data_IF_619387880554
#
_entry.id   IF_619387880554
#
_cell.length_a   1.000
_cell.length_b   1.000
_cell.length_c   1.000
_cell.angle_alpha   90.00
_cell.angle_beta   90.00
_cell.angle_gamma   90.00
#
_symmetry.space_group_name_H-M   'P 1'
#
loop_
_entity.id
_entity.type
_entity.pdbx_description
1 polymer ?
#
# COMPACT_ATOMS: atom_id res chain seq x y z
N UNK A 1 -35.00 74.50 3.05
CA UNK A 1 -35.18 73.19 3.52
C UNK A 1 -33.67 72.61 3.48
N UNK A 2 -33.06 72.40 4.63
CA UNK A 2 -31.13 71.63 4.37
C UNK A 2 -31.60 70.20 3.88
N UNK A 3 -30.81 69.29 3.07
CA UNK A 3 -29.00 69.71 3.25
C UNK A 3 -28.63 69.49 2.01
N UNK A 4 -27.15 69.42 2.21
CA UNK A 4 -25.83 69.33 1.26
C UNK A 4 -25.72 67.39 1.11
N UNK A 5 -25.11 66.91 -0.02
CA UNK A 5 -23.67 66.57 0.14
C UNK A 5 -23.11 65.88 -1.30
N UNK A 6 -22.44 66.17 -1.34
CA UNK A 6 -21.10 65.72 -2.37
C UNK A 6 -20.61 64.62 -2.36
N UNK A 7 -20.14 63.65 -3.60
CA UNK A 7 -19.84 62.40 -3.43
C UNK A 7 -19.01 62.27 -4.55
N UNK A 8 -17.66 62.50 -4.83
CA UNK A 8 -16.30 62.38 -5.26
C UNK A 8 -16.62 60.52 -5.58
N UNK A 9 -15.89 59.93 -7.28
CA UNK A 9 -15.10 59.11 -7.82
C UNK A 9 -14.75 58.51 -7.20
N UNK A 10 -14.83 57.11 -7.61
CA UNK A 10 -13.56 55.76 -7.97
C UNK A 10 -13.89 55.14 -8.72
N UNK A 11 -13.31 54.49 -9.69
CA UNK A 11 -13.39 53.58 -10.63
C UNK A 11 -11.86 52.58 -9.84
N UNK A 12 -12.88 50.97 -9.77
CA UNK A 12 -12.34 49.78 -9.06
C UNK A 12 -12.09 48.91 -9.89
N UNK A 13 -10.76 49.18 -11.03
CA UNK A 13 -10.75 47.10 -12.02
C UNK A 13 -10.30 46.49 -10.43
N UNK A 14 -11.49 45.14 -10.75
CA UNK A 14 -10.95 44.32 -9.98
C UNK A 14 -10.06 43.25 -11.11
N UNK A 15 -8.95 43.20 -10.33
CA UNK A 15 -8.23 42.42 -11.25
C UNK A 15 -8.34 41.26 -10.14
N UNK A 16 -9.05 40.35 -10.86
CA UNK A 16 -9.10 39.18 -10.49
C UNK A 16 -8.01 38.31 -10.65
N UNK A 17 -7.16 38.51 -9.33
CA UNK A 17 -6.03 37.16 -9.23
C UNK A 17 -6.73 36.07 -8.53
N UNK A 18 -6.94 35.44 -9.66
CA UNK A 18 -7.31 33.65 -10.01
C UNK A 18 -6.12 33.20 -9.38
N UNK A 19 -6.47 33.31 -7.72
CA UNK A 19 -5.82 32.25 -7.21
C UNK A 19 -5.41 30.61 -7.93
N UNK A 20 -4.45 30.62 -8.70
CA UNK A 20 -4.12 29.41 -8.95
C UNK A 20 -3.24 28.62 -7.90
N UNK A 21 -4.33 27.76 -7.36
CA UNK A 21 -4.18 27.34 -6.56
C UNK A 21 -2.84 25.83 -7.06
N UNK A 22 -2.06 25.29 -6.48
CA UNK A 22 -1.21 24.37 -7.54
C UNK A 22 -2.06 23.49 -7.33
N UNK A 23 -2.69 22.66 -8.34
CA UNK A 23 -3.17 21.55 -8.41
C UNK A 23 -2.01 20.77 -8.10
N UNK A 24 -1.60 20.62 -7.06
CA UNK A 24 -0.38 18.70 -6.73
C UNK A 24 -1.11 18.12 -7.32
N UNK A 25 -0.75 17.37 -8.55
CA UNK A 25 -1.44 15.97 -9.13
C UNK A 25 -1.47 15.24 -7.78
N UNK A 26 -2.94 14.85 -7.49
CA UNK A 26 -2.73 13.67 -6.55
C UNK A 26 -2.32 12.53 -6.92
N UNK A 27 -1.59 12.58 -6.70
CA UNK A 27 -1.02 11.33 -7.54
C UNK A 27 -1.87 9.98 -6.94
N UNK A 28 -2.52 9.29 -7.98
CA UNK A 28 -3.56 8.26 -7.55
C UNK A 28 -2.45 7.92 -6.72
N UNK A 29 -3.40 7.21 -6.08
CA UNK A 29 -3.06 6.27 -4.51
C UNK A 29 -2.63 4.96 -4.97
N UNK A 30 -3.51 4.75 -5.88
CA UNK A 30 -3.44 3.17 -6.40
C UNK A 30 -2.45 2.83 -7.37
N UNK A 31 -2.26 4.44 -8.47
CA UNK A 31 -0.71 3.78 -8.95
C UNK A 31 0.74 3.90 -8.22
N UNK A 32 0.37 4.57 -6.91
CA UNK A 32 1.86 5.03 -6.03
C UNK A 32 2.20 3.39 -4.85
N UNK A 33 0.72 2.71 -4.81
CA UNK A 33 0.75 1.30 -4.45
C UNK A 33 1.44 0.11 -5.18
N UNK A 34 0.46 0.55 -6.39
CA UNK A 34 0.67 -0.28 -7.49
C UNK A 34 2.95 -0.81 -7.49
N UNK A 35 3.24 0.51 -7.74
CA UNK A 35 4.78 0.47 -7.89
C UNK A 35 5.31 -0.05 -6.76
N UNK A 36 4.84 0.71 -5.47
CA UNK A 36 4.88 0.37 -3.83
C UNK A 36 5.34 -0.98 -4.19
N UNK A 37 4.22 -2.13 -4.05
CA UNK A 37 3.54 -3.20 -4.25
C UNK A 37 4.92 -3.70 -5.12
N UNK A 38 5.41 -3.32 -6.29
CA UNK A 38 6.13 -4.11 -7.38
C UNK A 38 7.32 -3.98 -7.18
N UNK A 39 7.76 -3.26 -5.83
CA UNK A 39 9.48 -2.92 -5.28
C UNK A 39 10.00 -1.67 -6.40
N UNK A 40 8.83 -0.85 -6.96
CA UNK A 40 9.09 0.07 -7.79
C UNK A 40 9.56 1.50 -7.81
N UNK A 41 9.60 1.93 -6.36
CA UNK A 41 9.46 3.05 -5.77
C UNK A 41 11.20 3.33 -5.24
N UNK A 42 11.49 4.48 -5.25
CA UNK A 42 12.74 4.87 -4.24
C UNK A 42 12.68 5.24 -3.14
N UNK A 43 13.85 4.78 -2.10
CA UNK A 43 13.38 5.32 -0.49
C UNK A 43 12.96 6.56 -0.27
N UNK A 44 13.39 7.84 -1.41
CA UNK A 44 12.27 8.74 -0.56
C UNK A 44 10.89 8.64 -1.39
N UNK A 45 10.49 8.14 -2.14
CA UNK A 45 9.04 7.77 -2.83
C UNK A 45 8.56 7.13 -1.81
N UNK A 46 8.98 6.17 -1.07
CA UNK A 46 8.50 4.92 0.51
C UNK A 46 8.17 6.14 1.57
N UNK A 47 9.56 6.48 1.50
CA UNK A 47 9.50 7.38 2.99
C UNK A 47 8.47 8.65 2.90
N UNK A 48 7.99 9.66 2.10
CA UNK A 48 6.66 10.24 1.50
C UNK A 48 5.42 9.84 1.95
N UNK A 49 5.74 8.22 1.10
CA UNK A 49 4.22 7.90 1.05
C UNK A 49 3.60 7.17 2.25
N UNK A 50 4.74 6.52 3.61
CA UNK A 50 4.78 6.29 4.82
C UNK A 50 4.29 7.15 5.60
N UNK A 51 5.00 8.63 5.81
CA UNK A 51 4.99 9.31 6.10
C UNK A 51 3.36 10.08 6.17
N UNK A 52 3.14 10.14 4.82
CA UNK A 52 1.19 10.52 4.23
C UNK A 52 0.39 9.89 4.86
N UNK A 53 0.48 8.63 4.92
CA UNK A 53 -0.10 6.90 5.73
C UNK A 53 -0.43 7.43 7.26
N UNK A 54 1.15 7.62 7.80
CA UNK A 54 1.06 8.01 9.02
C UNK A 54 0.36 9.82 9.84
N UNK A 55 0.43 10.74 8.75
CA UNK A 55 -0.39 11.70 8.98
C UNK A 55 -1.87 11.58 8.91
N UNK A 56 -2.53 10.55 8.05
CA UNK A 56 -3.77 10.19 7.82
C UNK A 56 -3.90 10.89 6.69
N UNK A 57 -2.98 11.32 5.81
CA UNK A 57 -3.38 12.02 4.49
C UNK A 57 -3.93 11.94 3.18
N UNK A 58 -4.16 10.63 3.18
CA UNK A 58 -4.50 9.95 2.40
C UNK A 58 -6.05 9.60 2.51
N UNK A 59 -6.76 9.96 1.89
CA UNK A 59 -8.67 10.19 2.08
C UNK A 59 -8.87 9.02 1.62
N UNK A 60 -7.62 8.01 0.38
CA UNK A 60 -8.53 7.20 -0.68
C UNK A 60 -7.95 6.05 -0.30
N UNK A 61 -7.17 5.99 0.98
CA UNK A 61 -6.38 4.65 1.68
C UNK A 61 -7.04 4.48 3.34
N UNK A 62 -7.27 3.87 3.90
CA UNK A 62 -7.77 3.94 5.14
C UNK A 62 -8.19 2.18 5.84
N UNK A 63 -7.54 2.15 7.01
CA UNK A 63 -7.63 1.42 7.67
C UNK A 63 -9.07 0.16 7.31
N UNK A 64 -9.10 -0.65 6.95
CA UNK A 64 -10.15 -1.73 6.70
C UNK A 64 -10.66 -2.31 7.98
N UNK A 65 -11.91 -2.24 8.41
CA UNK A 65 -11.87 -3.17 9.37
C UNK A 65 -12.47 -5.14 9.20
N UNK A 66 -12.06 -5.45 7.50
CA UNK A 66 -11.44 -6.74 7.08
C UNK A 66 -10.32 -6.89 7.60
N UNK A 67 -10.07 -8.40 7.96
CA UNK A 67 -9.23 -8.74 8.11
C UNK A 67 -8.93 -10.28 9.01
N UNK A 68 -7.54 -10.56 9.55
CA UNK A 68 -7.67 -11.22 11.02
C UNK A 68 -7.22 -10.76 12.35
N UNK A 69 -7.44 -9.60 12.45
CA UNK A 69 -7.30 -8.78 13.41
C UNK A 69 -5.44 -8.23 13.39
N UNK A 70 -4.90 -8.43 14.82
CA UNK A 70 -3.34 -7.94 14.58
C UNK A 70 -2.63 -8.66 13.40
N UNK A 71 -3.00 -10.17 13.48
CA UNK A 71 -1.71 -10.98 12.27
C UNK A 71 -2.27 -10.22 11.23
N UNK A 72 -3.07 -10.15 10.77
CA UNK A 72 -3.22 -9.13 9.18
C UNK A 72 -3.91 -8.06 9.44
N UNK A 73 -3.52 -7.03 9.64
CA UNK A 73 -4.06 -5.44 9.42
C UNK A 73 -4.29 -5.07 8.46
N UNK A 74 -4.95 -4.79 7.97
CA UNK A 74 -5.55 -4.30 6.27
C UNK A 74 -6.05 -2.78 5.78
N UNK A 75 -5.28 -2.56 4.93
CA UNK A 75 -5.99 -1.12 4.35
C UNK A 75 -6.92 -1.30 3.56
N UNK A 76 -7.56 -0.42 2.77
CA UNK A 76 -8.51 -0.78 1.95
C UNK A 76 -8.53 0.78 0.83
N UNK A 77 -8.10 0.47 -0.28
CA UNK A 77 -7.44 1.71 -1.29
C UNK A 77 -9.06 1.79 -1.83
N UNK A 78 -9.49 2.93 -2.17
CA UNK A 78 -10.94 3.38 -3.02
C UNK A 78 -11.17 2.97 -4.19
N UNK A 79 -9.64 2.51 -4.78
CA UNK A 79 -9.45 2.17 -6.16
C UNK A 79 -9.10 0.29 -5.95
N UNK A 80 -9.07 -0.43 -6.96
CA UNK A 80 -8.56 -1.72 -7.21
C UNK A 80 -7.02 -1.32 -7.49
N UNK A 81 -6.28 -1.94 -7.05
CA UNK A 81 -4.21 -1.98 -6.67
C UNK A 81 -4.11 -3.09 -7.91
N UNK A 82 -3.36 -3.14 -8.68
CA UNK A 82 -2.95 -4.27 -9.64
C UNK A 82 -1.06 -4.41 -9.39
N UNK A 83 -0.64 -5.32 -8.72
CA UNK A 83 0.33 -5.67 -8.55
C UNK A 83 0.89 -7.22 -8.72
N UNK A 84 1.54 -7.34 -9.31
CA UNK A 84 2.41 -9.63 -9.66
C UNK A 84 1.56 -9.98 -10.41
N UNK A 85 0.32 -9.05 -10.92
CA UNK A 85 -0.28 -9.96 -11.93
C UNK A 85 -1.83 -9.98 -11.19
N UNK A 86 -2.36 -9.47 -10.16
CA UNK A 86 -3.45 -9.43 -9.09
C UNK A 86 -3.74 -8.30 -9.07
N UNK A 87 -5.39 -8.30 -8.48
CA UNK A 87 -5.66 -6.87 -8.05
C UNK A 87 -5.74 -6.98 -6.51
N UNK A 88 -6.73 -6.31 -5.89
CA UNK A 88 -7.00 -6.22 -4.88
C UNK A 88 -7.08 -4.51 -4.42
N UNK A 89 -8.23 -4.50 -3.47
CA UNK A 89 -8.42 -3.24 -2.43
C UNK A 89 -7.42 -3.07 -1.40
N UNK A 90 -7.49 -4.11 -0.89
CA UNK A 90 -6.77 -4.34 -0.14
C UNK A 90 -5.22 -4.45 -0.12
N UNK A 91 -4.62 -3.96 1.44
CA UNK A 91 -3.03 -3.94 1.28
C UNK A 91 -2.83 -4.16 3.03
N UNK A 92 -1.68 -5.53 3.15
CA UNK A 92 -1.16 -5.25 4.23
C UNK A 92 -0.49 -4.46 4.55
N UNK A 93 -0.34 -3.35 5.53
CA UNK A 93 0.87 -2.83 5.89
C UNK A 93 1.34 -3.46 7.13
N UNK A 94 2.59 -4.13 6.95
CA UNK A 94 3.26 -4.90 8.15
C UNK A 94 4.40 -3.92 8.67
N UNK A 95 4.73 -2.85 8.23
CA UNK A 95 5.34 -1.86 8.96
C UNK A 95 5.83 -0.96 7.86
N UNK A 96 6.87 0.71 7.94
CA UNK A 96 6.75 1.34 7.24
C UNK A 96 7.94 0.68 5.86
N UNK A 97 8.24 -0.23 6.08
CA UNK A 97 9.21 -1.11 4.94
C UNK A 97 8.41 -1.97 4.38
N UNK A 98 7.62 -2.93 4.46
CA UNK A 98 6.53 -3.76 3.84
C UNK A 98 5.51 -3.38 3.80
N UNK A 99 4.84 -3.58 2.65
CA UNK A 99 3.51 -3.57 2.34
C UNK A 99 2.79 -4.88 1.17
N UNK A 100 2.01 -5.29 1.24
CA UNK A 100 1.62 -6.39 0.83
C UNK A 100 0.39 -6.29 0.08
N UNK A 101 -0.22 -6.60 -1.15
CA UNK A 101 -1.60 -6.43 -1.56
C UNK A 101 -1.84 -7.70 -0.82
N UNK A 102 -3.31 -7.40 -0.47
CA UNK A 102 -3.90 -8.66 0.40
C UNK A 102 -4.99 -9.07 -0.21
N UNK A 103 -4.98 -10.78 -0.80
CA UNK A 103 -5.79 -11.08 -1.71
C UNK A 103 -6.57 -12.03 -1.29
N UNK A 104 -8.04 -12.27 -1.16
CA UNK A 104 -8.99 -13.02 -0.34
C UNK A 104 -9.29 -14.04 -1.06
N UNK A 105 -8.96 -15.42 -0.54
CA UNK A 105 -9.20 -16.75 -1.13
C UNK A 105 -9.93 -17.64 -0.70
N UNK A 106 -10.49 -18.76 -0.52
CA UNK A 106 -11.35 -19.25 0.13
C UNK A 106 -10.52 -20.46 0.66
N UNK A 107 -11.04 -20.40 1.92
CA UNK A 107 -10.33 -21.64 2.86
C UNK A 107 -9.93 -22.54 2.25
N UNK A 108 -8.29 -23.23 2.48
CA UNK A 108 -8.03 -24.37 1.50
C UNK A 108 -7.50 -24.13 0.47
N UNK A 109 -7.82 -23.25 -0.16
CA UNK A 109 -6.92 -23.09 -1.20
C UNK A 109 -5.71 -21.85 -1.60
N UNK A 110 -5.35 -21.33 -0.49
CA UNK A 110 -4.74 -20.40 -0.19
C UNK A 110 -2.97 -20.63 -0.35
N UNK A 111 -2.56 -21.87 -0.22
CA UNK A 111 -1.33 -22.70 -0.73
C UNK A 111 -1.44 -23.02 -2.30
N UNK A 112 -2.09 -23.14 -2.83
CA UNK A 112 -2.16 -23.54 -4.14
C UNK A 112 -2.12 -22.05 -5.26
N UNK A 113 -3.23 -21.19 -4.43
CA UNK A 113 -3.05 -19.87 -5.08
C UNK A 113 -1.73 -18.65 -4.56
N UNK A 114 -1.10 -19.30 -3.50
CA UNK A 114 0.07 -18.92 -3.19
C UNK A 114 1.32 -18.84 -3.97
N UNK A 115 1.55 -20.58 -4.61
CA UNK A 115 2.23 -20.87 -5.13
C UNK A 115 2.13 -20.46 -6.49
N UNK A 116 0.93 -20.68 -7.00
CA UNK A 116 0.69 -19.73 -8.54
C UNK A 116 1.19 -18.72 -8.60
N UNK A 117 0.80 -17.50 -7.82
CA UNK A 117 1.47 -16.37 -7.58
C UNK A 117 3.14 -16.26 -8.08
N UNK A 118 3.70 -17.42 -7.21
CA UNK A 118 5.07 -16.95 -7.02
C UNK A 118 5.74 -17.74 -8.07
N UNK A 119 5.00 -18.73 -9.17
CA UNK A 119 5.59 -19.31 -9.74
C UNK A 119 5.86 -18.27 -11.09
N UNK A 120 4.58 -17.67 -10.97
CA UNK A 120 4.18 -16.77 -12.12
C UNK A 120 5.30 -15.42 -12.01
N UNK A 121 5.77 -14.87 -10.99
CA UNK A 121 7.00 -14.25 -10.10
C UNK A 121 7.67 -14.05 -10.68
N UNK A 122 8.60 -15.99 -10.68
CA UNK A 122 9.81 -16.54 -10.71
C UNK A 122 11.12 -16.30 -9.97
N UNK A 123 11.57 -17.37 -9.92
CA UNK A 123 12.75 -17.42 -8.77
C UNK A 123 12.00 -17.07 -7.50
N UNK A 124 11.56 -17.04 -6.76
CA UNK A 124 11.29 -16.80 -5.10
C UNK A 124 11.52 -18.25 -4.27
N UNK A 125 12.26 -18.20 -3.58
CA UNK A 125 12.89 -18.77 -2.55
C UNK A 125 12.17 -18.93 -1.09
N UNK A 126 12.30 -19.73 -0.53
CA UNK A 126 11.66 -19.79 1.36
C UNK A 126 12.88 -19.40 1.61
N UNK A 127 11.97 -18.81 3.00
CA UNK A 127 12.61 -18.05 3.62
C UNK A 127 13.57 -18.84 4.77
N UNK A 128 14.71 -18.22 5.23
CA UNK A 128 16.09 -19.06 5.66
C UNK A 128 15.41 -19.92 6.89
N UNK A 129 14.35 -19.41 7.80
CA UNK A 129 13.90 -19.64 9.08
C UNK A 129 12.62 -20.57 9.22
N UNK A 130 11.57 -20.60 7.61
CA UNK A 130 10.48 -21.24 7.68
C UNK A 130 10.52 -22.42 7.99
N UNK A 131 11.75 -23.61 7.80
CA UNK A 131 11.50 -24.80 8.72
C UNK A 131 11.34 -24.60 10.07
N UNK A 132 12.12 -24.19 10.83
CA UNK A 132 12.44 -23.75 11.91
C UNK A 132 11.47 -22.98 12.64
N UNK A 133 10.37 -22.70 12.08
CA UNK A 133 9.20 -21.97 12.46
C UNK A 133 8.07 -22.72 12.47
N UNK A 134 7.83 -23.77 11.57
CA UNK A 134 7.28 -24.84 11.56
C UNK A 134 7.60 -25.72 12.61
N UNK A 135 8.99 -26.35 12.57
CA UNK A 135 9.34 -27.13 13.78
C UNK A 135 9.52 -26.47 15.06
N UNK A 136 9.38 -25.62 14.98
CA UNK A 136 9.17 -25.00 16.88
C UNK A 136 8.45 -24.02 17.16
N UNK A 137 7.30 -23.33 16.09
CA UNK A 137 6.26 -22.97 16.82
C UNK A 137 4.70 -23.73 15.79
N UNK A 138 4.86 -24.70 15.18
CA UNK A 138 3.97 -25.37 14.30
C UNK A 138 3.55 -24.67 13.42
N UNK A 139 3.83 -23.17 13.35
CA UNK A 139 3.22 -22.41 11.93
C UNK A 139 3.15 -23.41 10.64
N UNK A 140 1.93 -22.88 10.16
CA UNK A 140 2.09 -23.26 8.73
C UNK A 140 1.74 -22.57 7.50
N UNK A 141 1.95 -22.88 6.16
CA UNK A 141 2.19 -21.41 5.54
C UNK A 141 3.28 -21.57 4.50
N UNK A 142 3.27 -20.22 3.63
CA UNK A 142 4.51 -20.42 2.59
C UNK A 142 5.26 -19.08 3.82
N UNK A 143 6.48 -18.77 3.29
CA UNK A 143 6.76 -17.59 3.40
C UNK A 143 8.01 -17.50 2.07
N UNK A 144 7.92 -16.72 0.96
CA UNK A 144 8.56 -16.47 0.13
C UNK A 144 9.11 -15.41 -0.34
N UNK A 145 10.52 -15.00 -0.80
CA UNK A 145 10.86 -14.13 -0.93
C UNK A 145 12.16 -14.16 -2.43
N UNK A 146 12.11 -12.97 -3.16
CA UNK A 146 13.03 -13.00 -4.26
C UNK A 146 13.89 -11.35 -3.68
N UNK A 147 15.49 -12.02 -3.75
CA UNK A 147 15.98 -10.07 -3.48
C UNK A 147 16.21 -9.96 -4.94
N UNK A 148 16.24 -8.36 -4.76
CA UNK A 148 16.58 -7.71 -6.07
C UNK A 148 17.60 -6.92 -5.97
N UNK A 149 17.99 -5.91 -7.16
CA UNK A 149 18.86 -4.85 -6.58
C UNK A 149 18.65 -4.01 -5.33
N UNK A 150 19.19 -3.16 -4.72
CA UNK A 150 19.17 -1.97 -3.84
C UNK A 150 17.99 -2.33 -3.15
N UNK A 151 18.61 -3.76 -1.87
CA UNK A 151 17.90 -4.23 -1.61
C UNK A 151 16.49 -4.26 -0.96
N UNK A 152 16.09 -4.71 -2.00
CA UNK A 152 14.52 -4.53 -2.44
C UNK A 152 14.22 -6.35 -2.09
N UNK A 153 13.25 -6.67 -1.62
CA UNK A 153 12.96 -8.04 -1.63
C UNK A 153 11.07 -8.20 -2.14
N UNK A 154 10.71 -8.96 -2.79
CA UNK A 154 9.17 -9.60 -3.19
C UNK A 154 9.34 -10.66 -2.25
N UNK A 155 8.04 -10.12 -1.62
CA UNK A 155 7.49 -11.67 -0.48
C UNK A 155 5.98 -11.27 -0.62
N UNK A 156 6.24 -13.18 -0.79
CA UNK A 156 4.84 -13.45 -0.59
C UNK A 156 4.49 -14.42 0.61
N UNK A 157 3.52 -14.70 1.28
CA UNK A 157 2.96 -14.85 2.81
C UNK A 157 1.80 -15.83 2.41
N UNK A 158 1.63 -16.84 2.84
CA UNK A 158 0.08 -17.26 3.20
C UNK A 158 0.56 -18.09 4.48
N UNK A 159 -0.77 -17.31 5.62
CA UNK A 159 0.04 -17.94 7.32
C UNK A 159 -1.72 -18.18 7.24
N UNK A 160 -1.27 -20.03 7.08
CA UNK A 160 -2.67 -20.45 7.90
C UNK A 160 -2.97 -20.95 9.43
N UNK A 161 -2.15 -20.14 10.11
CA UNK A 161 -1.85 -20.34 11.29
C UNK A 161 -2.39 -19.47 11.77
N UNK A 162 -2.26 -18.49 11.53
CA UNK A 162 -2.83 -16.65 11.97
C UNK A 162 -3.89 -16.20 11.23
N UNK A 163 -3.52 -16.50 9.46
CA UNK A 163 -4.62 -15.82 8.76
C UNK A 163 -4.85 -16.39 7.65
N UNK A 164 -5.97 -17.39 7.88
CA UNK A 164 -6.56 -18.30 6.88
C UNK A 164 -6.93 -17.50 6.08
N UNK A 165 -7.34 -17.95 4.60
CA UNK A 165 -8.28 -16.71 3.76
C UNK A 165 -7.55 -16.26 3.07
N UNK A 166 -6.43 -16.00 3.34
CA UNK A 166 -5.57 -15.08 2.65
C UNK A 166 -4.31 -15.12 1.67
N UNK A 167 -3.76 -14.76 0.72
CA UNK A 167 -2.43 -14.25 0.52
C UNK A 167 -2.05 -13.43 0.39
N UNK A 168 -0.97 -13.05 0.77
CA UNK A 168 0.03 -11.94 0.14
C UNK A 168 0.84 -11.66 -0.29
N UNK A 169 1.49 -10.58 -1.16
CA UNK A 169 2.44 -10.46 -1.91
C UNK A 169 2.47 -9.04 -2.16
N UNK A 170 3.66 -8.28 -2.44
CA UNK A 170 4.57 -7.26 -2.41
C UNK A 170 5.91 -7.41 -2.23
N UNK A 171 6.18 -6.10 -1.69
CA UNK A 171 7.67 -5.44 -1.69
C UNK A 171 7.88 -5.44 -0.01
N UNK A 172 9.21 -5.42 0.29
CA UNK A 172 9.97 -5.38 1.18
C UNK A 172 11.04 -4.50 0.86
N UNK A 173 11.09 -3.38 1.85
CA UNK A 173 12.65 -2.05 1.11
C UNK A 173 13.44 -2.35 2.41
N UNK A 174 14.63 -2.22 2.24
CA UNK A 174 15.56 -2.67 2.82
C UNK A 174 15.91 -3.95 3.43
N UNK A 175 16.73 -4.58 4.79
CA UNK A 175 16.88 -6.28 5.12
C UNK A 175 15.40 -6.27 5.68
N UNK A 176 15.46 -7.51 5.13
CA UNK A 176 14.86 -8.85 5.67
C UNK A 176 14.73 -9.13 7.09
N UNK A 177 14.16 -8.60 7.60
CA UNK A 177 14.35 -9.13 9.33
C UNK A 177 13.63 -10.14 9.58
#
# INVERSE_FOLDING_TARGET
MFNEVWGTRAAVLCVAMGLSFPTHAQQDVSSTLSRLLQCQLTHQELDNFTDRIAAGDLTDFSQSKKGNGAALMLWEARAPVMAWGESSTLVHVSGVQEMLLAIPVPVGEEMERGRSIANHIGGMSSRWDAEAMERVYGWKGLNLYKTLPGDRHVRMIVDLSYSPGWVTVGCTYGEMS
#
